data_IF_517906848471
#
_entry.id   IF_517906848471
#
_cell.length_a   1.000
_cell.length_b   1.000
_cell.length_c   1.000
_cell.angle_alpha   90.00
_cell.angle_beta   90.00
_cell.angle_gamma   90.00
#
_symmetry.space_group_name_H-M   'P 1'
#
loop_
_entity.id
_entity.type
_entity.pdbx_description
1 polymer ?
#
# COMPACT_ATOMS: atom_id res chain seq x y z
N UNK A 1 -31.50 -4.51 4.35
CA UNK A 1 -30.26 -3.85 4.43
C UNK A 1 -29.20 -4.69 5.04
N UNK A 2 -28.12 -4.65 4.49
CA UNK A 2 -26.84 -5.90 4.97
C UNK A 2 -25.98 -5.13 6.25
N UNK A 3 -26.45 -5.63 7.44
CA UNK A 3 -25.50 -4.74 8.35
C UNK A 3 -24.28 -4.60 8.30
N UNK A 4 -23.51 -5.76 7.84
CA UNK A 4 -22.16 -5.96 7.23
C UNK A 4 -21.69 -5.11 6.78
N UNK A 5 -22.15 -4.49 5.91
CA UNK A 5 -21.85 -3.70 4.52
C UNK A 5 -22.13 -1.74 5.50
N UNK A 6 -22.83 -2.04 6.48
CA UNK A 6 -22.69 -0.78 7.56
C UNK A 6 -21.81 -0.75 8.17
N UNK A 7 -21.60 -1.91 8.72
CA UNK A 7 -20.50 -1.89 10.12
C UNK A 7 -19.11 -2.11 9.25
N UNK A 8 -19.23 -2.59 7.84
CA UNK A 8 -18.02 -1.92 7.02
C UNK A 8 -17.52 -0.57 6.93
N UNK A 9 -19.02 0.35 6.08
CA UNK A 9 -18.72 2.03 6.28
C UNK A 9 -18.26 2.59 7.71
N UNK A 10 -19.12 1.92 8.19
CA UNK A 10 -18.49 2.76 9.94
C UNK A 10 -17.78 2.81 10.38
N UNK A 11 -16.91 1.50 10.68
CA UNK A 11 -15.46 1.49 10.75
C UNK A 11 -14.23 1.88 10.00
N UNK A 12 -14.82 2.04 8.26
CA UNK A 12 -14.11 3.35 7.74
C UNK A 12 -14.38 4.23 8.05
N UNK A 13 -15.11 4.48 8.09
CA UNK A 13 -15.36 6.19 8.42
C UNK A 13 -14.37 6.41 9.87
N UNK A 14 -14.52 5.76 10.92
CA UNK A 14 -13.54 6.19 12.07
C UNK A 14 -12.09 6.10 12.10
N UNK A 15 -11.73 5.10 11.03
CA UNK A 15 -10.49 5.02 10.62
C UNK A 15 -9.76 6.04 9.90
N UNK A 16 -10.67 6.73 9.29
CA UNK A 16 -10.38 7.75 8.22
C UNK A 16 -9.76 8.52 9.15
N UNK A 17 -10.70 9.08 10.01
CA UNK A 17 -11.11 9.89 11.22
C UNK A 17 -9.93 10.08 11.68
N UNK A 18 -9.65 8.92 12.48
CA UNK A 18 -8.01 8.59 12.85
C UNK A 18 -6.41 8.41 12.74
N UNK A 19 -7.17 8.29 11.21
CA UNK A 19 -6.22 8.38 10.43
C UNK A 19 -5.10 9.90 9.63
N UNK A 20 -6.54 10.69 9.65
CA UNK A 20 -6.54 12.54 9.32
C UNK A 20 -6.66 12.90 7.92
N UNK A 21 -7.75 11.96 7.76
CA UNK A 21 -8.50 12.43 6.50
C UNK A 21 -9.98 12.72 7.11
N UNK A 22 -10.51 13.96 7.48
CA UNK A 22 -11.87 14.31 7.97
C UNK A 22 -12.42 14.30 6.41
N UNK A 23 -12.29 14.33 5.31
CA UNK A 23 -12.61 14.47 4.47
C UNK A 23 -13.61 13.62 3.81
N UNK A 24 -13.19 12.10 3.78
CA UNK A 24 -13.67 10.51 3.74
C UNK A 24 -14.44 10.22 5.00
N UNK A 25 -13.95 11.34 6.10
CA UNK A 25 -14.88 10.86 7.37
C UNK A 25 -16.13 11.43 6.84
N UNK A 26 -16.18 12.27 6.45
CA UNK A 26 -17.49 12.99 6.27
C UNK A 26 -17.86 12.26 5.18
N UNK A 27 -17.50 12.42 3.76
CA UNK A 27 -18.30 11.67 3.13
C UNK A 27 -18.55 10.07 3.38
N UNK A 28 -18.42 9.47 4.34
CA UNK A 28 -18.56 7.58 5.08
C UNK A 28 -19.81 8.33 5.67
N UNK A 29 -19.68 9.02 6.50
CA UNK A 29 -20.84 9.30 7.50
C UNK A 29 -22.13 9.87 6.34
N UNK A 30 -22.10 10.56 5.34
CA UNK A 30 -23.49 10.53 4.52
C UNK A 30 -23.57 9.29 3.77
N UNK A 31 -22.59 8.25 3.34
CA UNK A 31 -23.06 7.33 2.71
C UNK A 31 -23.44 6.09 3.55
N UNK A 32 -23.17 6.17 4.89
CA UNK A 32 -24.21 5.26 5.97
C UNK A 32 -25.55 6.15 5.77
N UNK A 33 -25.85 7.31 5.74
CA UNK A 33 -27.24 7.88 5.95
C UNK A 33 -28.22 7.66 4.75
N UNK A 34 -27.19 7.38 3.54
CA UNK A 34 -27.84 7.40 2.10
C UNK A 34 -28.11 6.30 2.05
N UNK A 35 -27.42 4.77 2.50
CA UNK A 35 -27.63 3.85 2.56
C UNK A 35 -28.77 3.19 3.68
N UNK A 36 -29.20 3.84 4.98
CA UNK A 36 -29.82 3.61 6.15
C UNK A 36 -30.85 4.29 4.76
N UNK A 37 -31.03 4.81 4.19
CA UNK A 37 -32.13 5.65 3.46
C UNK A 37 -33.06 4.97 1.69
N UNK A 38 -32.23 3.55 1.40
CA UNK A 38 -32.60 3.47 0.12
C UNK A 38 -31.94 4.07 -0.38
N UNK A 39 -30.91 4.76 -0.82
CA UNK A 39 -30.59 5.70 -1.60
C UNK A 39 -29.11 5.32 -2.76
N UNK A 40 -28.89 6.46 -3.48
CA UNK A 40 -27.85 5.59 -4.66
C UNK A 40 -26.94 4.99 -4.19
N UNK A 41 -26.05 4.96 -2.93
CA UNK A 41 -24.89 4.22 -2.00
C UNK A 41 -25.59 2.83 -2.27
N UNK A 42 -26.96 2.73 -1.48
CA UNK A 42 -27.26 1.72 -1.32
C UNK A 42 -27.40 0.34 -2.66
N UNK A 43 -27.70 1.21 -3.96
CA UNK A 43 -27.99 0.73 -5.07
C UNK A 43 -26.40 0.17 -5.49
N UNK A 44 -25.75 0.54 -4.92
CA UNK A 44 -23.91 0.46 -5.64
C UNK A 44 -23.73 -1.07 -4.89
N UNK A 45 -23.88 -0.78 -3.28
CA UNK A 45 -23.95 -1.76 -2.49
C UNK A 45 -24.40 -3.38 -2.58
N UNK A 46 -25.61 -3.13 -3.09
CA UNK A 46 -27.09 -4.12 -3.16
C UNK A 46 -26.40 -5.20 -3.27
N UNK A 47 -25.72 -5.67 -4.14
CA UNK A 47 -25.22 -7.35 -4.45
C UNK A 47 -24.31 -7.56 -3.57
N UNK A 48 -23.65 -6.82 -2.86
CA UNK A 48 -22.63 -7.33 -1.94
C UNK A 48 -23.10 -8.34 -0.77
N UNK A 49 -22.48 -9.35 -0.80
CA UNK A 49 -22.76 -10.76 0.86
C UNK A 49 -22.43 -10.30 1.57
N UNK A 50 -23.44 -9.97 2.54
CA UNK A 50 -23.37 -9.53 3.86
C UNK A 50 -22.34 -10.57 4.68
N UNK A 51 -22.24 -11.68 4.19
CA UNK A 51 -21.55 -12.51 4.88
C UNK A 51 -20.41 -12.60 4.86
N UNK A 52 -20.16 -12.05 3.94
CA UNK A 52 -18.66 -11.99 3.52
C UNK A 52 -18.19 -10.72 2.94
N UNK A 53 -18.73 -9.95 3.59
CA UNK A 53 -18.00 -8.01 2.88
C UNK A 53 -16.62 -8.38 2.36
N UNK A 54 -16.79 -7.60 1.46
CA UNK A 54 -15.01 -7.75 0.64
C UNK A 54 -14.25 -6.72 1.56
N UNK A 55 -12.98 -7.09 1.39
CA UNK A 55 -11.85 -6.48 2.29
C UNK A 55 -11.85 -5.21 1.80
N UNK A 56 -11.92 -4.17 2.66
CA UNK A 56 -12.12 -2.44 2.36
C UNK A 56 -12.86 -2.10 1.10
N UNK A 57 -13.85 -2.48 1.51
CA UNK A 57 -15.05 -2.18 0.42
C UNK A 57 -15.49 -0.68 0.48
N UNK A 58 -15.92 0.39 1.34
CA UNK A 58 -15.94 1.82 1.42
C UNK A 58 -14.55 2.29 0.63
N UNK A 59 -13.24 1.44 0.42
CA UNK A 59 -12.20 2.36 0.02
C UNK A 59 -12.04 2.18 -2.10
N UNK A 60 -12.70 0.72 -1.59
CA UNK A 60 -13.21 0.47 -3.14
C UNK A 60 -13.84 1.75 -3.59
N UNK A 61 -15.02 1.82 -3.53
CA UNK A 61 -16.04 2.61 -3.46
C UNK A 61 -15.56 4.14 -3.67
N UNK A 62 -15.18 4.37 -2.75
CA UNK A 62 -14.37 5.65 -2.52
C UNK A 62 -13.35 6.16 -3.83
N UNK A 63 -12.66 5.19 -4.04
CA UNK A 63 -11.61 5.41 -5.00
C UNK A 63 -12.26 5.18 -6.53
N UNK A 64 -13.14 4.17 -6.89
CA UNK A 64 -14.24 4.51 -7.87
C UNK A 64 -14.68 5.78 -7.88
N UNK A 65 -14.93 6.42 -7.01
CA UNK A 65 -15.66 7.87 -7.50
C UNK A 65 -14.69 8.79 -7.27
N UNK A 66 -13.65 9.15 -6.65
CA UNK A 66 -12.13 9.37 -6.75
C UNK A 66 -11.91 9.32 -8.50
N UNK A 67 -11.93 8.32 -9.02
CA UNK A 67 -11.50 7.90 -10.54
C UNK A 67 -12.43 8.75 -11.36
N UNK A 68 -13.58 8.54 -10.81
CA UNK A 68 -14.20 9.81 -11.92
C UNK A 68 -14.03 11.52 -11.88
N UNK A 69 -13.73 11.71 -10.50
CA UNK A 69 -13.08 13.16 -10.36
C UNK A 69 -11.89 13.43 -11.24
N UNK A 70 -10.85 12.01 -11.08
CA UNK A 70 -9.42 12.59 -11.79
C UNK A 70 -9.95 12.30 -13.29
N UNK A 71 -10.93 11.23 -13.86
CA UNK A 71 -11.14 10.98 -15.12
C UNK A 71 -11.93 12.54 -16.23
N UNK A 72 -12.48 13.29 -15.15
CA UNK A 72 -12.73 14.78 -15.47
C UNK A 72 -14.30 14.37 -15.78
N UNK A 73 -14.76 13.30 -15.28
CA UNK A 73 -16.33 12.55 -15.66
C UNK A 73 -17.29 13.22 -14.57
N UNK A 74 -16.66 13.86 -13.55
CA UNK A 74 -17.44 14.21 -12.21
C UNK A 74 -17.27 15.95 -11.87
N UNK A 75 -17.09 16.94 -12.85
CA UNK A 75 -16.85 18.30 -12.73
C UNK A 75 -17.30 19.11 -11.72
N UNK A 76 -18.72 18.69 -11.23
CA UNK A 76 -19.01 19.61 -9.71
C UNK A 76 -18.53 19.35 -8.85
N UNK A 77 -18.42 17.70 -8.42
CA UNK A 77 -17.56 17.39 -7.59
C UNK A 77 -15.90 17.43 -7.22
N UNK A 78 -15.64 17.75 -8.42
CA UNK A 78 -14.25 18.15 -8.60
C UNK A 78 -13.87 19.45 -7.85
N UNK A 79 -14.61 20.16 -7.47
CA UNK A 79 -14.60 21.53 -7.09
C UNK A 79 -14.52 21.15 -5.45
N UNK A 80 -14.85 20.22 -4.51
CA UNK A 80 -14.67 19.55 -3.74
C UNK A 80 -13.31 18.78 -3.08
N UNK A 81 -12.79 18.14 -4.13
CA UNK A 81 -11.43 17.30 -4.18
C UNK A 81 -10.05 18.08 -3.79
N UNK A 82 -9.40 18.40 -3.60
CA UNK A 82 -8.26 18.84 -3.18
C UNK A 82 -7.29 18.26 -3.86
N UNK A 83 -7.29 17.10 -4.13
CA UNK A 83 -6.43 16.26 -5.39
C UNK A 83 -6.01 16.71 -6.16
N UNK A 84 -6.96 17.41 -6.88
CA UNK A 84 -7.41 18.10 -8.27
C UNK A 84 -7.31 19.75 -7.86
N UNK A 85 -7.46 20.26 -6.98
CA UNK A 85 -7.13 21.72 -6.46
C UNK A 85 -8.45 22.12 -6.57
N UNK A 86 -9.70 21.37 -5.93
CA UNK A 86 -10.85 21.50 -5.06
C UNK A 86 -10.55 22.16 -3.59
N UNK A 87 -11.65 22.63 -2.99
CA UNK A 87 -11.46 23.66 -2.05
C UNK A 87 -11.28 22.78 -0.74
N UNK A 88 -11.82 21.36 -1.03
CA UNK A 88 -11.30 20.07 0.14
C UNK A 88 -12.68 20.23 1.73
N UNK A 89 -13.43 20.85 0.66
CA UNK A 89 -14.80 21.32 2.27
C UNK A 89 -15.56 20.15 1.84
N UNK A 90 -15.77 19.12 2.95
CA UNK A 90 -16.49 18.07 2.34
C UNK A 90 -18.12 18.25 3.60
N UNK A 91 -17.86 19.03 4.03
CA UNK A 91 -19.36 19.73 4.48
C UNK A 91 -20.52 20.25 3.83
N UNK A 92 -19.80 21.09 2.24
CA UNK A 92 -20.96 21.03 1.13
C UNK A 92 -20.80 19.85 0.28
N UNK A 93 -19.84 18.82 0.17
CA UNK A 93 -19.78 18.03 -0.71
C UNK A 93 -20.87 17.06 -0.90
N UNK A 94 -21.90 17.14 -0.27
CA UNK A 94 -22.30 15.63 -0.42
C UNK A 94 -22.94 16.00 -1.28
N UNK A 95 -24.47 17.13 -1.49
CA UNK A 95 -25.05 16.81 -2.91
C UNK A 95 -24.54 16.63 -4.45
N UNK A 96 -23.04 17.14 -4.53
CA UNK A 96 -22.09 16.52 -5.38
C UNK A 96 -21.91 15.29 -5.25
N UNK A 97 -22.08 14.48 -4.40
CA UNK A 97 -20.96 13.47 -4.18
C UNK A 97 -22.52 12.60 -4.27
N UNK A 98 -23.57 13.01 -4.21
CA UNK A 98 -24.73 11.72 -4.10
C UNK A 98 -25.09 11.54 -5.47
N UNK A 99 -25.12 13.03 -6.30
CA UNK A 99 -25.55 13.05 -7.72
C UNK A 99 -24.66 11.97 -8.69
N UNK A 100 -23.19 12.53 -8.39
CA UNK A 100 -22.11 11.31 -8.88
C UNK A 100 -22.46 10.14 -8.71
N UNK A 101 -22.75 9.36 -7.52
CA UNK A 101 -23.16 8.09 -7.33
C UNK A 101 -23.98 7.68 -7.82
N UNK A 102 -25.58 8.87 -7.95
CA UNK A 102 -26.39 8.33 -8.88
C UNK A 102 -26.43 8.01 -10.33
N UNK A 103 -25.65 9.14 -11.38
CA UNK A 103 -25.11 8.84 -12.26
C UNK A 103 -24.13 7.69 -12.76
N UNK A 104 -23.83 7.23 -11.69
CA UNK A 104 -22.62 6.29 -11.88
C UNK A 104 -22.64 4.84 -11.32
N UNK A 105 -23.97 4.37 -11.05
CA UNK A 105 -24.31 3.49 -10.02
C UNK A 105 -23.50 1.75 -10.63
N UNK A 106 -24.07 1.92 -11.79
CA UNK A 106 -23.28 0.38 -12.28
C UNK A 106 -22.08 0.34 -12.34
N UNK A 107 -21.45 1.41 -12.65
CA UNK A 107 -19.69 1.59 -12.99
C UNK A 107 -19.14 1.53 -11.61
N UNK A 108 -19.45 1.85 -10.74
CA UNK A 108 -19.31 2.05 -9.48
C UNK A 108 -19.19 0.56 -8.95
N UNK A 109 -20.50 0.14 -9.02
CA UNK A 109 -20.21 -1.51 -8.59
C UNK A 109 -19.60 -2.40 -9.25
N UNK A 110 -18.81 -2.27 -10.37
CA UNK A 110 -17.68 -3.19 -10.96
C UNK A 110 -16.95 -2.26 -10.55
N UNK A 111 -16.88 -1.37 -10.11
CA UNK A 111 -15.32 -0.91 -9.14
C UNK A 111 -15.09 -1.52 -7.67
N UNK A 112 -16.10 -2.06 -7.30
CA UNK A 112 -16.12 -2.84 -5.77
C UNK A 112 -15.42 -4.20 -6.54
N UNK A 113 -15.05 -4.60 -7.69
CA UNK A 113 -14.97 -5.98 -8.01
C UNK A 113 -13.00 -6.09 -7.74
N UNK A 114 -12.96 -5.02 -7.79
CA UNK A 114 -11.19 -4.55 -8.13
C UNK A 114 -10.46 -4.50 -6.38
N UNK A 115 -9.58 -5.03 -5.91
CA UNK A 115 -9.03 -4.13 -4.73
C UNK A 115 -8.46 -2.86 -4.97
N UNK A 116 -8.31 -2.21 -3.83
CA UNK A 116 -7.23 -1.14 -3.78
C UNK A 116 -6.00 -1.42 -3.93
N UNK A 117 -5.79 -0.88 -5.37
CA UNK A 117 -4.46 -0.72 -5.56
C UNK A 117 -3.42 0.58 -5.10
N UNK A 118 -2.95 0.49 -3.39
CA UNK A 118 -3.07 1.62 -3.05
C UNK A 118 -0.99 2.01 -3.44
N UNK A 119 -0.32 0.96 -3.57
CA UNK A 119 1.07 0.86 -4.10
C UNK A 119 1.72 2.04 -2.83
N UNK A 120 2.17 2.38 -1.19
CA UNK A 120 1.90 3.31 -0.80
C UNK A 120 3.74 3.58 -0.29
N UNK A 121 4.24 4.57 -0.79
CA UNK A 121 5.04 5.06 -1.32
C UNK A 121 5.98 5.05 -0.07
N UNK A 122 4.82 5.76 1.16
CA UNK A 122 5.99 5.71 2.28
C UNK A 122 6.28 4.75 3.08
N UNK A 123 5.69 3.76 2.65
CA UNK A 123 6.21 1.85 3.24
C UNK A 123 7.56 1.74 2.86
N UNK A 124 7.92 2.22 1.90
CA UNK A 124 9.78 2.79 1.43
C UNK A 124 10.57 2.80 2.55
N UNK A 125 10.27 3.33 3.37
CA UNK A 125 10.73 3.93 4.52
C UNK A 125 11.19 2.55 5.34
N UNK A 126 10.54 1.75 5.28
CA UNK A 126 10.71 0.60 6.49
C UNK A 126 11.09 -0.43 5.84
N UNK A 127 10.99 -0.58 4.28
CA UNK A 127 12.15 -1.72 3.43
C UNK A 127 13.53 -1.27 3.44
N UNK A 128 13.52 0.48 3.39
CA UNK A 128 15.09 0.60 3.06
C UNK A 128 15.88 0.80 4.54
N UNK A 129 15.10 0.64 5.63
CA UNK A 129 15.65 0.40 7.12
C UNK A 129 16.03 -1.16 6.90
N UNK A 130 15.11 -2.01 6.85
CA UNK A 130 15.44 -3.68 7.05
C UNK A 130 16.55 -3.54 5.42
N UNK A 131 16.96 -2.54 4.89
CA UNK A 131 17.97 -3.13 3.80
C UNK A 131 19.00 -2.61 4.13
N UNK A 132 18.70 -1.55 5.24
CA UNK A 132 20.39 -1.09 5.72
C UNK A 132 20.70 -2.07 6.64
N UNK A 133 19.60 -2.67 7.77
CA UNK A 133 20.39 -3.48 8.51
C UNK A 133 20.43 -5.08 8.10
N UNK A 134 20.09 -5.47 6.99
CA UNK A 134 20.79 -6.70 6.24
C UNK A 134 21.84 -5.90 5.68
N UNK A 135 22.06 -5.15 4.99
CA UNK A 135 23.76 -5.10 4.52
C UNK A 135 24.50 -4.65 5.51
N UNK A 136 24.24 -3.74 6.68
CA UNK A 136 24.84 -3.84 7.53
C UNK A 136 26.12 -5.13 8.16
N UNK A 137 25.06 -5.83 8.18
CA UNK A 137 25.14 -7.20 8.90
C UNK A 137 25.54 -8.40 7.63
N UNK A 138 25.77 -8.47 6.70
CA UNK A 138 26.37 -9.09 5.84
C UNK A 138 26.99 -8.37 4.55
N UNK A 139 26.86 -7.16 4.43
CA UNK A 139 28.21 -6.78 3.28
C UNK A 139 27.81 -7.17 2.03
N UNK A 140 26.37 -7.69 1.68
CA UNK A 140 26.62 -8.51 0.38
C UNK A 140 25.72 -7.45 -0.35
N UNK A 141 25.43 -7.77 -1.70
CA UNK A 141 24.83 -7.23 -2.84
C UNK A 141 23.05 -8.54 -2.51
N UNK A 142 22.12 -7.21 -2.89
CA UNK A 142 20.64 -7.67 -2.50
C UNK A 142 19.68 -8.16 -4.12
N UNK A 143 19.13 -8.89 -3.97
CA UNK A 143 17.90 -9.48 -5.06
C UNK A 143 16.92 -9.03 -4.36
N UNK A 144 16.35 -7.93 -4.32
CA UNK A 144 14.70 -7.34 -4.05
C UNK A 144 13.53 -8.03 -4.65
N UNK A 145 12.41 -9.06 -4.25
CA UNK A 145 11.80 -9.67 -4.14
C UNK A 145 10.48 -8.84 -4.00
N UNK A 146 9.33 -8.78 -4.67
CA UNK A 146 8.20 -8.12 -3.99
C UNK A 146 6.74 -9.52 -4.41
N UNK A 147 6.13 -9.02 -3.18
CA UNK A 147 4.59 -10.08 -3.56
C UNK A 147 3.77 -8.66 -3.42
N UNK A 148 2.37 -8.89 -4.08
CA UNK A 148 1.66 -7.86 -4.06
C UNK A 148 2.21 -6.39 -3.97
N UNK A 149 3.13 -6.28 -5.60
CA UNK A 149 3.54 -5.29 -5.65
C UNK A 149 3.02 -3.96 -6.39
N UNK A 150 1.54 -4.20 -6.80
CA UNK A 150 0.93 -3.25 -7.67
C UNK A 150 2.10 -3.02 -8.68
N UNK A 151 2.16 -1.67 -8.88
CA UNK A 151 3.12 -0.84 -9.65
C UNK A 151 4.87 -1.18 -9.59
N UNK A 152 4.73 -1.75 -8.67
CA UNK A 152 6.18 -1.82 -8.13
C UNK A 152 7.01 -0.80 -7.51
N UNK A 153 6.58 0.29 -6.85
CA UNK A 153 6.84 1.62 -6.78
C UNK A 153 8.44 1.31 -5.23
N UNK A 154 7.62 0.49 -4.65
CA UNK A 154 8.73 0.05 -3.56
C UNK A 154 9.81 -0.46 -3.97
N UNK A 155 9.66 -1.79 -5.22
CA UNK A 155 11.21 -1.80 -5.68
C UNK A 155 12.11 -0.70 -5.88
N UNK A 156 12.13 0.45 -6.00
CA UNK A 156 12.86 1.52 -6.38
C UNK A 156 13.23 2.03 -5.26
N UNK A 157 13.09 1.48 -3.80
CA UNK A 157 13.21 1.80 -2.27
C UNK A 157 14.38 2.69 -2.58
N UNK A 158 15.80 1.94 -3.20
CA UNK A 158 17.17 2.47 -3.00
C UNK A 158 17.56 4.12 -3.51
N UNK A 159 16.56 4.56 -4.51
CA UNK A 159 16.31 5.83 -5.09
C UNK A 159 15.51 6.51 -3.80
N UNK A 160 15.27 5.98 -3.26
CA UNK A 160 14.09 7.40 -2.11
C UNK A 160 15.19 7.88 -1.10
N UNK A 161 15.21 8.93 -0.14
CA UNK A 161 16.00 10.09 0.50
C UNK A 161 14.91 9.43 1.54
N UNK A 162 15.71 9.02 2.86
CA UNK A 162 14.54 9.32 3.82
C UNK A 162 15.39 10.33 5.04
N UNK A 163 14.45 11.48 5.54
CA UNK A 163 14.88 12.56 6.18
C UNK A 163 14.39 12.25 7.85
N UNK A 164 15.41 13.17 8.66
CA UNK A 164 14.63 13.38 9.85
C UNK A 164 13.58 14.85 9.57
N UNK A 165 12.80 14.81 11.04
CA UNK A 165 11.83 15.81 11.01
C UNK A 165 12.52 17.74 10.82
N UNK A 166 14.23 17.67 10.76
CA UNK A 166 14.72 18.97 10.56
C UNK A 166 15.30 18.86 9.13
N UNK A 167 14.84 17.31 8.28
CA UNK A 167 15.22 17.56 6.65
C UNK A 167 16.89 17.10 6.74
N UNK A 168 17.32 16.41 7.76
CA UNK A 168 18.77 15.87 7.66
C UNK A 168 18.59 14.73 7.09
N UNK A 169 19.55 14.32 5.97
CA UNK A 169 19.63 13.21 5.76
C UNK A 169 20.02 11.96 6.28
N UNK A 170 18.66 11.03 6.81
CA UNK A 170 19.63 10.09 7.26
C UNK A 170 19.80 8.65 6.37
N UNK A 171 19.15 8.30 5.27
CA UNK A 171 19.59 7.14 4.07
C UNK A 171 19.34 7.86 2.31
N UNK A 172 19.48 7.36 1.44
CA UNK A 172 19.51 7.56 0.32
C UNK A 172 20.37 7.97 -0.82
N UNK A 173 19.72 8.55 -1.66
CA UNK A 173 20.50 9.75 -2.87
C UNK A 173 20.10 11.29 -1.87
N UNK A 174 21.20 11.93 -2.21
CA UNK A 174 20.79 13.48 -1.43
C UNK A 174 19.95 14.31 -2.84
N UNK A 175 19.79 13.84 -3.82
CA UNK A 175 19.27 14.27 -5.30
C UNK A 175 17.46 13.73 -5.31
N UNK A 176 17.97 12.30 -4.26
CA UNK A 176 16.37 11.86 -4.66
C UNK A 176 15.60 12.57 -5.05
N UNK A 177 14.00 12.22 -5.94
CA UNK A 177 13.22 12.94 -6.24
C UNK A 177 11.73 12.44 -5.17
N UNK A 178 12.16 11.12 -4.26
CA UNK A 178 11.15 11.09 -3.52
C UNK A 178 11.93 10.95 -2.41
N UNK A 179 11.32 12.16 -1.50
CA UNK A 179 11.93 12.18 -0.09
C UNK A 179 10.62 11.76 0.84
N UNK A 180 10.91 10.75 1.54
CA UNK A 180 10.72 10.32 2.87
C UNK A 180 10.40 10.92 4.07
N UNK A 181 10.05 12.39 4.41
CA UNK A 181 10.45 13.05 5.28
C UNK A 181 9.78 12.94 6.38
N UNK A 182 10.62 12.64 7.73
CA UNK A 182 9.88 12.61 9.17
C UNK A 182 9.64 11.32 9.24
N UNK A 183 10.21 10.03 8.85
CA UNK A 183 10.39 8.93 8.72
C UNK A 183 10.74 7.57 9.23
N UNK A 184 11.66 8.04 10.32
CA UNK A 184 12.07 7.48 11.09
C UNK A 184 12.18 7.71 12.78
N UNK A 185 11.83 7.24 13.83
CA UNK A 185 11.82 7.57 15.19
C UNK A 185 12.26 6.31 15.79
N UNK A 186 13.03 6.44 16.76
CA UNK A 186 13.27 5.75 17.57
C UNK A 186 14.76 5.46 17.56
N UNK A 187 15.05 4.01 17.77
CA UNK A 187 16.94 3.96 17.23
C UNK A 187 16.66 3.60 16.11
N UNK A 188 17.99 4.66 15.31
CA UNK A 188 18.16 4.19 13.99
C UNK A 188 18.21 2.61 13.44
N UNK A 189 17.98 2.36 12.32
CA UNK A 189 18.81 1.39 12.15
C UNK A 189 20.34 1.57 11.05
N UNK A 190 20.92 0.24 11.48
CA UNK A 190 22.61 0.52 11.11
C UNK A 190 22.42 0.91 9.86
N UNK A 191 22.97 1.59 9.48
CA UNK A 191 23.63 2.39 7.99
C UNK A 191 24.61 1.22 7.76
N UNK A 192 24.19 0.28 6.45
CA UNK A 192 24.81 -0.48 5.46
C UNK A 192 24.86 0.02 3.92
N UNK A 193 25.93 -0.34 3.36
CA UNK A 193 25.60 0.27 2.24
C UNK A 193 24.73 -0.64 1.35
N UNK A 194 23.90 0.12 0.83
CA UNK A 194 22.42 -0.90 -0.21
C UNK A 194 23.41 -0.83 -1.44
N UNK A 195 23.18 -2.16 -2.24
CA UNK A 195 23.63 -2.54 -3.61
C UNK A 195 22.39 -3.76 -4.12
N UNK A 196 20.91 -3.22 -4.98
CA UNK A 196 20.47 -3.88 -5.69
C UNK A 196 20.82 -4.64 -6.45
N UNK A 197 20.93 -5.61 -6.72
CA UNK A 197 21.66 -6.14 -8.31
C UNK A 197 20.48 -7.09 -9.08
N UNK A 198 19.27 -7.01 -8.56
CA UNK A 198 18.01 -7.52 -8.83
C UNK A 198 16.63 -7.51 -8.06
N UNK A 199 16.02 -6.79 -9.00
CA UNK A 199 14.58 -6.38 -8.72
C UNK A 199 13.34 -7.16 -9.24
N UNK A 200 12.42 -8.00 -8.80
CA UNK A 200 11.41 -7.88 -9.35
C UNK A 200 10.29 -8.67 -8.86
N UNK A 201 9.08 -7.93 -9.09
CA UNK A 201 7.68 -8.02 -8.00
C UNK A 201 6.63 -9.11 -8.91
N UNK A 202 5.34 -9.30 -8.19
CA UNK A 202 4.33 -10.00 -8.62
C UNK A 202 3.22 -8.92 -8.54
N UNK A 203 1.90 -9.13 -8.78
CA UNK A 203 0.48 -8.85 -8.84
C UNK A 203 -0.20 -9.83 -9.24
N UNK A 204 -1.24 -10.25 -9.03
CA UNK A 204 -2.53 -10.58 -9.65
C UNK A 204 -3.01 -9.30 -11.05
N UNK A 205 -2.90 -8.62 -10.61
CA UNK A 205 -3.86 -7.16 -11.56
C UNK A 205 -2.14 -6.12 -11.49
N UNK A 206 -1.17 -6.55 -11.92
CA UNK A 206 -0.18 -5.23 -12.36
C UNK A 206 -0.45 -3.84 -12.69
N UNK A 207 -0.49 -2.74 -11.78
CA UNK A 207 -0.42 -1.63 -12.44
C UNK A 207 0.49 -0.72 -13.78
N UNK A 208 0.35 -0.40 -14.47
CA UNK A 208 1.17 -0.25 -15.09
C UNK A 208 1.16 1.56 -15.26
N UNK A 209 2.32 1.90 -15.19
CA UNK A 209 2.23 3.24 -14.81
C UNK A 209 3.06 4.26 -16.16
N UNK A 210 3.37 3.50 -17.16
CA UNK A 210 3.61 4.29 -18.51
C UNK A 210 2.09 4.85 -19.32
N UNK A 211 0.93 3.82 -18.58
CA UNK A 211 -0.55 4.40 -18.86
C UNK A 211 -1.15 5.26 -17.91
N UNK A 212 -1.87 6.28 -18.85
CA UNK A 212 -2.77 7.39 -18.04
C UNK A 212 -3.76 6.74 -16.84
N UNK A 213 -3.73 5.96 -17.33
CA UNK A 213 -5.32 5.05 -16.74
C UNK A 213 -4.26 4.19 -15.33
N UNK A 214 -3.41 3.33 -15.99
CA UNK A 214 -2.54 2.88 -14.48
C UNK A 214 -1.94 4.09 -13.18
N UNK A 215 -1.56 5.39 -14.01
CA UNK A 215 -1.50 6.19 -13.05
C UNK A 215 -2.68 6.72 -12.30
N UNK A 216 -4.16 6.65 -13.42
CA UNK A 216 -5.14 7.22 -12.63
C UNK A 216 -5.69 6.46 -11.36
N UNK A 217 -5.96 4.94 -11.92
CA UNK A 217 -5.88 3.80 -10.91
C UNK A 217 -5.10 3.94 -9.61
N UNK A 218 -3.74 4.65 -9.65
CA UNK A 218 -3.31 4.14 -7.83
C UNK A 218 -3.40 5.75 -7.46
N UNK A 219 -3.16 6.91 -7.98
CA UNK A 219 -4.01 8.01 -7.16
C UNK A 219 -5.22 8.49 -6.89
N UNK A 220 -6.35 7.22 -7.46
CA UNK A 220 -7.72 7.21 -6.71
C UNK A 220 -7.55 6.48 -5.40
N UNK A 221 -6.72 5.51 -5.12
CA UNK A 221 -6.69 5.10 -3.61
C UNK A 221 -6.05 5.80 -2.67
N UNK A 222 -5.58 6.99 -3.14
CA UNK A 222 -5.29 7.85 -2.40
C UNK A 222 -5.81 9.16 -1.78
N UNK A 223 -6.18 9.57 -0.77
CA UNK A 223 -7.23 9.68 0.10
C UNK A 223 -7.24 11.39 -0.35
N UNK A 224 -7.92 12.19 -0.66
CA UNK A 224 -7.48 13.45 -1.56
C UNK A 224 -7.20 14.79 -0.55
N UNK A 225 -7.48 14.54 0.69
CA UNK A 225 -7.00 15.59 1.90
C UNK A 225 -5.29 15.36 1.89
N UNK A 226 -4.66 14.15 1.92
CA UNK A 226 -3.38 13.38 1.65
C UNK A 226 -3.08 14.00 0.94
N UNK A 227 -2.25 15.60 1.26
CA UNK A 227 -1.41 15.86 -0.23
C UNK A 227 -0.18 15.46 0.11
N UNK A 228 0.42 14.51 1.42
CA UNK A 228 1.77 14.40 1.22
C UNK A 228 1.95 13.24 0.53
N UNK A 229 1.00 12.33 0.55
CA UNK A 229 0.93 10.76 -0.15
C UNK A 229 0.35 11.13 -1.37
N UNK A 230 0.05 12.13 -2.05
CA UNK A 230 -0.21 12.72 -3.64
C UNK A 230 1.30 12.81 -4.10
N UNK A 231 1.61 13.81 -3.36
CA UNK A 231 3.29 14.17 -3.42
C UNK A 231 4.41 13.50 -3.60
N UNK A 232 4.35 12.29 -2.52
CA UNK A 232 4.90 10.94 -2.93
C UNK A 232 4.76 10.25 -3.77
N UNK A 233 3.30 9.65 -4.33
CA UNK A 233 3.11 8.98 -5.04
C UNK A 233 3.20 9.44 -6.51
N UNK A 234 2.97 10.81 -6.72
CA UNK A 234 3.34 11.75 -8.23
C UNK A 234 5.39 11.53 -8.32
N UNK A 235 6.58 11.82 -7.21
CA UNK A 235 7.47 11.78 -7.68
C UNK A 235 7.91 10.26 -7.57
N UNK A 236 7.09 9.21 -7.50
CA UNK A 236 7.46 7.86 -7.24
C UNK A 236 7.25 7.78 -8.48
N UNK A 237 6.14 7.82 -9.22
CA UNK A 237 5.69 7.93 -10.72
C UNK A 237 6.59 8.30 -11.80
N UNK A 238 6.90 9.20 -11.41
CA UNK A 238 8.02 10.23 -12.41
C UNK A 238 9.33 9.54 -12.16
N UNK A 239 9.83 8.89 -11.16
CA UNK A 239 10.91 8.07 -10.99
C UNK A 239 10.93 6.36 -12.06
N UNK A 240 9.33 5.74 -11.63
CA UNK A 240 9.16 4.66 -12.26
C UNK A 240 9.42 4.79 -14.09
N UNK A 241 9.07 5.77 -13.87
CA UNK A 241 8.85 6.17 -15.72
C UNK A 241 10.36 6.19 -16.61
N UNK A 242 11.23 6.68 -15.52
CA UNK A 242 12.59 6.41 -16.24
C UNK A 242 13.24 5.48 -15.80
N UNK A 243 12.87 4.43 -14.84
CA UNK A 243 13.45 3.63 -13.91
C UNK A 243 12.41 2.05 -14.13
N UNK A 244 11.83 1.45 -15.30
CA UNK A 244 10.98 0.73 -15.03
C UNK A 244 11.41 -0.69 -14.38
N UNK A 245 10.51 -1.26 -13.79
CA UNK A 245 10.54 -2.46 -13.10
C UNK A 245 9.98 -3.44 -13.51
N UNK A 246 10.29 -4.79 -13.34
CA UNK A 246 9.49 -5.94 -14.04
C UNK A 246 8.21 -6.50 -12.92
N UNK A 247 6.93 -5.77 -13.09
CA UNK A 247 5.94 -6.53 -12.23
C UNK A 247 5.32 -7.73 -12.80
N UNK A 248 5.71 -9.14 -12.57
CA UNK A 248 4.92 -10.38 -13.12
C UNK A 248 3.26 -10.41 -12.98
N UNK A 249 2.21 -10.50 -14.30
CA UNK A 249 1.07 -11.09 -13.54
C UNK A 249 1.09 -12.46 -13.11
N UNK A 250 1.29 -12.84 -11.89
CA UNK A 250 1.15 -13.93 -11.44
C UNK A 250 0.99 -14.07 -9.88
N UNK A 251 0.53 -15.08 -9.39
CA UNK A 251 0.19 -15.56 -8.07
C UNK A 251 1.56 -15.71 -7.31
N UNK A 252 1.20 -14.95 -6.00
CA UNK A 252 2.34 -14.86 -5.00
C UNK A 252 3.11 -16.01 -4.18
N UNK A 253 2.48 -17.56 -4.44
CA UNK A 253 2.69 -18.86 -4.42
C UNK A 253 3.50 -19.19 -5.30
N UNK A 254 3.18 -19.26 -6.41
CA UNK A 254 4.02 -19.60 -8.01
C UNK A 254 5.08 -18.87 -7.68
N UNK A 255 4.84 -17.47 -7.62
CA UNK A 255 6.50 -16.60 -7.83
C UNK A 255 7.66 -17.14 -6.67
N UNK A 256 6.55 -16.96 -5.39
CA UNK A 256 7.72 -17.58 -4.19
C UNK A 256 8.35 -19.17 -4.34
N UNK A 257 7.59 -20.14 -4.87
CA UNK A 257 8.03 -21.14 -5.20
C UNK A 257 8.99 -21.03 -6.46
N UNK A 258 8.79 -20.26 -7.48
CA UNK A 258 10.01 -20.18 -8.38
C UNK A 258 11.55 -19.68 -8.56
N UNK A 259 11.31 -18.93 -6.94
CA UNK A 259 13.03 -18.27 -6.46
C UNK A 259 13.63 -19.43 -6.04
N UNK A 260 14.69 -18.57 -6.50
CA UNK A 260 16.43 -19.52 -6.10
C UNK A 260 17.19 -18.28 -5.55
N UNK A 261 17.66 -19.17 -4.30
CA UNK A 261 18.56 -18.42 -3.88
C UNK A 261 19.58 -18.24 -4.28
N UNK A 262 20.64 -17.14 -4.26
CA UNK A 262 22.16 -17.14 -5.35
C UNK A 262 23.11 -17.00 -4.44
N UNK A 263 24.26 -17.81 -4.32
CA UNK A 263 25.75 -17.40 -4.31
C UNK A 263 25.90 -15.74 -3.64
N UNK A 264 27.04 -15.72 -2.85
CA UNK A 264 26.95 -14.22 -2.38
C UNK A 264 26.19 -12.93 -2.57
N UNK A 265 24.89 -13.18 -2.19
CA UNK A 265 24.00 -12.66 -2.57
C UNK A 265 22.77 -12.55 -0.79
N UNK A 266 21.86 -11.53 -0.61
CA UNK A 266 21.05 -11.70 0.13
C UNK A 266 19.88 -11.25 -0.87
N UNK A 267 18.95 -12.59 -0.82
CA UNK A 267 17.83 -12.69 -1.47
C UNK A 267 16.81 -12.29 -0.60
N UNK A 268 15.71 -11.17 -0.65
CA UNK A 268 14.63 -10.45 0.05
C UNK A 268 13.60 -10.54 -0.55
N UNK A 269 12.51 -11.54 0.38
CA UNK A 269 11.18 -11.63 -0.09
C UNK A 269 10.55 -10.37 0.98
N UNK A 270 10.03 -9.57 -0.26
CA UNK A 270 9.46 -8.40 0.56
C UNK A 270 7.80 -8.33 0.78
N UNK A 271 7.04 -7.79 1.53
CA UNK A 271 5.26 -7.65 1.30
C UNK A 271 4.73 -6.75 2.26
N UNK A 272 4.16 -5.97 1.81
CA UNK A 272 3.31 -4.94 2.86
C UNK A 272 1.40 -5.06 2.55
N UNK A 273 0.64 -5.36 3.31
CA UNK A 273 -0.54 -5.38 3.44
C UNK A 273 -0.84 -5.79 2.41
N UNK A 274 -1.03 -6.87 2.14
CA UNK A 274 -1.32 -7.93 0.87
C UNK A 274 -1.61 -9.20 1.24
N UNK A 275 -1.55 -9.90 2.84
CA UNK A 275 -1.80 -10.85 3.06
C UNK A 275 -4.10 -10.70 3.55
N UNK A 276 -4.45 -9.61 3.81
CA UNK A 276 -5.83 -9.05 3.77
C UNK A 276 -7.00 -10.34 3.02
N UNK A 277 -5.65 -9.91 1.75
CA UNK A 277 -6.50 -9.78 0.37
C UNK A 277 -6.69 -11.50 -0.02
N UNK A 278 -5.88 -12.46 0.96
CA UNK A 278 -5.39 -13.68 0.90
C UNK A 278 -6.46 -14.76 1.65
N UNK A 279 -6.64 -15.33 0.86
CA UNK A 279 -7.90 -16.46 1.69
C UNK A 279 -6.44 -17.60 2.09
N UNK A 280 -7.24 -18.39 3.49
CA UNK A 280 -6.75 -19.47 4.39
C UNK A 280 -5.94 -20.01 3.51
N UNK A 281 -5.85 -21.42 2.84
CA UNK A 281 -5.15 -21.79 1.65
C UNK A 281 -4.14 -21.56 1.18
N UNK A 282 -4.17 -20.00 -0.07
CA UNK A 282 -3.40 -19.34 0.18
C UNK A 282 -2.15 -18.80 1.03
N UNK A 283 -2.76 -18.38 2.26
CA UNK A 283 -1.31 -18.00 2.93
C UNK A 283 -0.87 -19.28 3.25
N UNK A 284 -1.83 -20.64 4.17
CA UNK A 284 -1.00 -21.82 4.28
C UNK A 284 0.11 -21.95 3.15
N UNK A 285 -0.23 -22.13 1.89
CA UNK A 285 0.96 -22.33 0.32
C UNK A 285 1.92 -21.67 0.88
N UNK A 286 1.88 -19.94 0.79
CA UNK A 286 2.51 -18.85 0.67
C UNK A 286 4.06 -19.45 1.81
N UNK A 287 3.32 -19.21 2.90
CA UNK A 287 4.20 -20.09 4.55
C UNK A 287 5.08 -21.55 4.27
N UNK A 288 4.32 -22.18 3.58
CA UNK A 288 4.86 -23.18 3.28
C UNK A 288 6.08 -23.34 1.78
N UNK A 289 6.11 -22.44 1.20
CA UNK A 289 7.01 -22.00 0.11
C UNK A 289 8.18 -20.99 0.73
N UNK A 290 8.02 -20.41 1.82
CA UNK A 290 9.30 -19.23 2.27
C UNK A 290 9.73 -20.13 3.53
N UNK A 291 9.00 -21.10 3.84
CA UNK A 291 9.63 -22.04 4.81
C UNK A 291 10.48 -22.95 4.01
N UNK A 292 10.28 -23.33 2.89
CA UNK A 292 11.34 -23.68 1.99
C UNK A 292 12.41 -22.91 1.35
N UNK A 293 12.37 -21.93 1.22
CA UNK A 293 13.53 -20.61 1.23
C UNK A 293 14.39 -20.60 2.16
N UNK A 294 13.48 -20.38 3.26
CA UNK A 294 14.43 -20.39 4.33
C UNK A 294 15.09 -21.81 4.87
N UNK A 295 14.99 -22.76 4.32
CA UNK A 295 15.08 -24.63 4.56
C UNK A 295 16.52 -24.40 3.52
N UNK A 296 16.87 -23.97 2.66
CA UNK A 296 17.66 -23.69 1.50
C UNK A 296 19.04 -22.73 1.89
N UNK A 297 18.47 -21.45 2.62
CA UNK A 297 19.53 -20.64 2.96
C UNK A 297 20.54 -21.33 3.58
N UNK A 298 21.86 -20.67 3.33
CA UNK A 298 23.29 -20.61 3.63
C UNK A 298 23.88 -19.34 4.14
N UNK A 299 24.95 -19.80 4.81
CA UNK A 299 25.74 -17.94 4.92
C UNK A 299 26.17 -17.69 3.72
N UNK A 300 26.47 -18.26 2.67
CA UNK A 300 26.60 -17.77 1.32
C UNK A 300 25.82 -17.20 0.55
N UNK A 301 24.20 -18.09 0.47
CA UNK A 301 23.31 -17.46 0.30
C UNK A 301 22.14 -17.38 0.84
N UNK A 302 22.34 -15.97 1.32
CA UNK A 302 20.97 -15.28 2.14
C UNK A 302 19.79 -15.35 1.92
N UNK A 303 18.90 -15.75 3.07
CA UNK A 303 17.50 -15.68 2.73
C UNK A 303 17.23 -14.60 3.90
N UNK A 304 15.98 -13.44 3.30
CA UNK A 304 15.72 -12.79 4.52
C UNK A 304 13.98 -11.96 4.03
N UNK A 305 13.14 -12.82 4.92
CA UNK A 305 11.56 -12.74 4.44
C UNK A 305 11.50 -11.49 5.31
N UNK A 306 11.00 -10.22 4.84
CA UNK A 306 10.53 -8.68 5.21
C UNK A 306 9.22 -8.37 4.92
N UNK A 307 8.33 -8.32 5.67
CA UNK A 307 6.59 -7.76 5.80
C UNK A 307 6.68 -6.65 6.94
N UNK A 308 5.85 -6.11 6.26
CA UNK A 308 4.86 -5.14 7.11
C UNK A 308 3.43 -5.47 6.53
N UNK A 309 2.34 -5.71 7.77
CA UNK A 309 1.18 -6.51 7.98
C UNK A 309 0.69 -5.87 9.37
N UNK A 310 -0.51 -5.95 9.63
CA UNK A 310 -1.50 -5.89 11.00
C UNK A 310 -1.14 -6.98 11.42
N UNK A 311 -1.24 -6.18 12.96
CA UNK A 311 -0.84 -7.14 14.62
C UNK A 311 -2.58 -7.71 14.55
N UNK A 312 -1.80 -9.06 14.75
CA UNK A 312 -3.37 -9.41 15.18
C UNK A 312 -4.34 -9.02 16.17
N UNK A 313 -3.75 -7.97 17.03
CA UNK A 313 -4.43 -7.43 18.32
C UNK A 313 -4.15 -5.88 18.21
N UNK A 314 -3.97 -5.50 17.16
CA UNK A 314 -3.90 -3.91 16.93
C UNK A 314 -3.96 -3.38 15.34
N UNK A 315 -4.86 -2.93 15.20
CA UNK A 315 -5.32 -2.41 13.62
C UNK A 315 -4.42 -1.18 13.26
N UNK A 316 -4.38 -0.11 14.62
CA UNK A 316 -3.46 0.97 13.85
C UNK A 316 -2.22 0.83 13.81
N UNK A 317 -1.64 0.02 14.37
CA UNK A 317 -0.14 -0.23 14.25
C UNK A 317 0.12 -1.71 13.59
N UNK A 318 0.90 -1.30 12.77
CA UNK A 318 1.10 -2.12 12.10
C UNK A 318 2.62 -2.63 12.20
N UNK A 319 3.40 -3.75 12.77
CA UNK A 319 4.94 -4.18 12.71
C UNK A 319 5.49 -4.70 11.23
N UNK A 320 6.64 -4.10 11.58
CA UNK A 320 7.65 -4.71 10.38
C UNK A 320 8.15 -5.60 11.06
N UNK A 321 8.12 -6.96 10.18
CA UNK A 321 9.10 -8.33 10.68
C UNK A 321 9.90 -8.24 9.58
N UNK A 322 10.87 -9.69 10.39
CA UNK A 322 12.51 -9.72 9.59
C UNK A 322 12.42 -10.87 10.35
N UNK A 323 12.35 -11.67 9.05
CA UNK A 323 13.41 -13.72 9.56
C UNK A 323 14.41 -13.73 8.59
N UNK A 324 15.75 -13.88 9.03
CA UNK A 324 16.70 -14.47 8.15
C UNK A 324 17.33 -15.82 8.34
N UNK A 325 17.90 -16.48 6.87
CA UNK A 325 18.42 -17.51 7.40
C UNK A 325 17.53 -18.44 8.15
N UNK A 326 18.19 -19.26 8.93
CA UNK A 326 17.87 -20.71 9.81
C UNK A 326 17.41 -19.77 10.96
N UNK A 327 16.88 -18.46 11.56
CA UNK A 327 16.69 -17.57 12.38
C UNK A 327 15.13 -18.19 12.60
N UNK A 328 14.98 -19.21 14.37
CA UNK A 328 13.52 -19.79 14.43
C UNK A 328 12.39 -18.87 14.22
N UNK A 329 12.79 -17.84 14.84
CA UNK A 329 11.02 -17.16 14.71
C UNK A 329 11.87 -15.19 14.37
N UNK A 330 10.70 -14.76 13.72
CA UNK A 330 10.50 -13.36 13.52
C UNK A 330 10.84 -12.66 14.40
N UNK A 331 11.20 -11.82 14.21
CA UNK A 331 11.72 -10.27 14.80
C UNK A 331 10.70 -9.58 14.38
N UNK A 332 10.19 -8.25 15.21
CA UNK A 332 9.60 -7.40 15.33
C UNK A 332 10.66 -6.25 15.15
N UNK A 333 11.02 -5.85 14.19
CA UNK A 333 12.11 -4.32 14.21
C UNK A 333 11.36 -2.84 13.90
N UNK A 334 10.65 -2.72 13.57
CA UNK A 334 10.09 -1.50 13.81
C UNK A 334 8.28 -1.58 13.70
N UNK A 335 7.86 -0.31 13.91
CA UNK A 335 6.03 -0.39 14.44
C UNK A 335 5.86 1.07 13.36
N UNK A 336 5.17 0.86 12.53
CA UNK A 336 4.10 2.23 12.12
C UNK A 336 2.39 2.30 11.59
N UNK A 337 2.16 3.40 11.55
CA UNK A 337 0.91 3.51 10.82
C UNK A 337 0.64 2.52 9.43
N UNK A 338 -0.29 2.30 9.12
CA UNK A 338 -0.46 1.34 8.09
C UNK A 338 0.05 1.95 6.66
N UNK A 339 0.50 3.31 6.41
CA UNK A 339 1.15 4.04 5.36
C UNK A 339 2.93 3.88 5.61
N UNK A 340 2.85 3.49 6.92
CA UNK A 340 4.84 2.78 6.55
C UNK A 340 5.29 4.49 7.36
N UNK A 341 4.62 5.21 7.84
CA UNK A 341 5.47 6.11 8.25
C UNK A 341 4.22 7.13 9.14
N UNK A 342 5.23 7.53 10.39
CA UNK A 342 6.37 7.59 10.59
C UNK A 342 6.80 6.23 11.59
N UNK A 343 7.86 5.76 11.12
CA UNK A 343 8.26 4.56 11.63
C UNK A 343 9.25 4.36 12.97
N UNK A 344 8.83 3.75 13.92
CA UNK A 344 9.71 3.78 15.08
C UNK A 344 10.26 2.14 15.25
N UNK A 345 11.77 2.75 14.62
CA UNK A 345 12.32 1.74 15.33
C UNK A 345 12.26 0.51 15.96
N UNK A 346 12.77 -0.30 16.69
CA UNK A 346 12.85 -1.17 18.05
C UNK A 346 14.02 -1.76 18.57
#
# INVERSE_FOLDING_TARGET
>A
MSPGVLESFARQRDACADAGSPFYATLLAGCIADIEADGPVADVVQDVDDSNVPPLLPLRFLGGVHRLVLERQAPRLALHYASVGGDGDASTCWPAFRACVEQNVDRLRDDLQSAPQTNDVGRSALLIGALHHLSARYGLPVRLFEIGSSAGLNLLADSFAVTDRDGRLLAGPRDAAVVLRDAWRGELPPSGEIQIVERTGCDLAPVDVATVQGRTRLTSFVWPDDRGRLERLRSALSVATTTPVEVQQRDAVEFVEALRLQPATVTVLWHSVVTMYMDRPTKAALRLAIGRLHASATDESVFAHVWFEPRATDHVRFGLRMQVGHEPDAQVVAEAPPHGMPAVWL
#
